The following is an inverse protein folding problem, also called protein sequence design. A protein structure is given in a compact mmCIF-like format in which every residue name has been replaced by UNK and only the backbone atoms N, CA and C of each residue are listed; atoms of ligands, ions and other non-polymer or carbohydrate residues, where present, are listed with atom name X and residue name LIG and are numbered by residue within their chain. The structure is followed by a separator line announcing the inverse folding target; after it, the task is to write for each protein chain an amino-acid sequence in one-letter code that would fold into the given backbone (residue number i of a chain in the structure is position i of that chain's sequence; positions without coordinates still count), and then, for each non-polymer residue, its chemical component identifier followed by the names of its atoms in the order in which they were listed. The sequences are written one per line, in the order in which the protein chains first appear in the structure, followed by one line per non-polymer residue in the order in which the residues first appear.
data_IF_325894460857
#
_entry.id   IF_325894460857
#
_cell.length_a   1.000
_cell.length_b   1.000
_cell.length_c   1.000
_cell.angle_alpha   90.00
_cell.angle_beta   90.00
_cell.angle_gamma   90.00
#
_symmetry.space_group_name_H-M   'P 1'
#
loop_
_entity.id
_entity.type
_entity.pdbx_description
1 polymer ?
#
# COMPACT_ATOMS: atom_id res chain seq x y z
N UNK A 1 27.83 0.80 -4.70
CA UNK A 1 27.16 1.85 -4.31
C UNK A 1 26.19 1.52 -3.25
N UNK A 2 26.60 0.87 -2.22
CA UNK A 2 27.70 0.96 -0.76
C UNK A 2 26.83 1.61 -0.06
N UNK A 3 26.62 1.24 1.15
CA UNK A 3 26.60 2.12 2.35
C UNK A 3 25.02 1.71 3.07
N UNK A 4 25.15 1.17 4.07
CA UNK A 4 25.74 0.49 5.47
C UNK A 4 25.35 -0.82 5.74
N UNK A 5 25.68 -1.55 6.15
CA UNK A 5 26.04 -2.30 7.19
C UNK A 5 25.53 -1.97 8.48
N UNK A 6 25.69 -3.43 8.91
CA UNK A 6 25.68 -3.50 10.69
C UNK A 6 24.48 -3.23 11.42
N UNK A 7 24.04 -4.31 12.19
CA UNK A 7 24.33 -5.19 13.17
C UNK A 7 23.92 -6.70 13.30
N UNK A 8 24.49 -7.55 12.82
CA UNK A 8 24.81 -9.26 13.98
C UNK A 8 24.57 -8.00 15.26
N UNK A 9 23.68 -8.64 16.38
CA UNK A 9 24.42 -8.17 17.40
C UNK A 9 23.70 -9.62 18.29
N UNK A 10 24.58 -10.62 18.91
CA UNK A 10 24.79 -11.18 19.87
C UNK A 10 24.72 -10.62 20.92
N UNK A 11 24.05 -10.20 21.96
CA UNK A 11 24.17 -9.81 23.00
C UNK A 11 22.88 -10.00 24.38
N UNK A 12 23.16 -11.38 24.60
CA UNK A 12 22.64 -11.48 25.93
C UNK A 12 22.77 -10.50 27.26
N UNK A 13 21.98 -10.57 27.57
CA UNK A 13 21.84 -10.44 29.38
C UNK A 13 22.84 -9.65 30.20
N UNK A 14 21.93 -8.16 30.40
CA UNK A 14 22.38 -6.93 31.75
C UNK A 14 21.86 -5.65 31.51
N UNK A 15 20.82 -5.62 31.84
CA UNK A 15 20.20 -4.31 32.28
C UNK A 15 20.06 -3.06 31.10
N UNK A 16 19.47 -2.85 30.31
CA UNK A 16 19.37 -2.25 29.15
C UNK A 16 18.99 -0.36 29.79
N UNK A 17 19.87 0.55 29.87
CA UNK A 17 19.37 1.51 30.38
C UNK A 17 17.80 1.74 29.55
N UNK A 18 17.25 3.09 30.08
CA UNK A 18 15.95 2.90 29.64
C UNK A 18 16.49 4.00 28.31
N UNK A 19 17.15 4.51 28.19
CA UNK A 19 17.28 5.42 26.77
C UNK A 19 17.66 4.22 25.47
N UNK A 20 18.23 3.14 25.93
CA UNK A 20 18.23 2.37 25.01
C UNK A 20 17.02 2.22 24.33
N UNK A 21 16.12 1.20 25.55
CA UNK A 21 14.69 0.70 25.20
C UNK A 21 13.90 1.89 24.43
N UNK A 22 14.26 3.26 24.74
CA UNK A 22 13.30 4.59 23.81
C UNK A 22 14.10 4.51 23.07
N UNK A 23 15.00 4.35 22.33
CA UNK A 23 16.13 4.36 20.69
C UNK A 23 15.47 3.53 19.83
N UNK A 24 15.24 2.29 20.51
CA UNK A 24 14.79 0.87 19.93
C UNK A 24 12.68 0.84 19.87
N UNK A 25 12.25 1.41 20.50
CA UNK A 25 10.96 2.07 19.77
C UNK A 25 10.44 2.92 19.06
N UNK A 26 11.85 4.30 19.38
CA UNK A 26 12.05 5.36 18.18
C UNK A 26 11.67 4.93 16.83
N UNK A 27 12.80 3.25 16.63
CA UNK A 27 13.33 3.03 15.35
C UNK A 27 12.31 1.69 15.03
N UNK A 28 11.35 1.44 16.10
CA UNK A 28 10.52 0.71 15.77
C UNK A 28 8.94 1.12 15.27
N UNK A 29 8.73 2.19 15.58
CA UNK A 29 7.45 3.38 14.97
C UNK A 29 7.45 3.83 14.00
N UNK A 30 9.18 4.00 13.68
CA UNK A 30 9.57 4.48 11.78
C UNK A 30 9.33 3.05 11.43
N UNK A 31 8.85 1.68 11.53
CA UNK A 31 8.68 1.24 10.77
C UNK A 31 7.00 1.19 10.30
N UNK A 32 5.99 1.87 11.08
CA UNK A 32 5.10 1.76 10.51
C UNK A 32 4.79 2.54 9.09
N UNK A 33 5.12 1.80 8.33
CA UNK A 33 5.66 2.50 6.49
C UNK A 33 6.16 1.62 5.82
N UNK A 34 5.99 0.36 6.29
CA UNK A 34 6.23 -0.94 5.06
C UNK A 34 5.11 -1.42 4.83
N UNK A 35 4.18 -0.62 3.95
CA UNK A 35 3.12 -0.74 2.92
C UNK A 35 4.32 -1.16 1.87
N UNK A 36 4.40 -2.02 1.42
CA UNK A 36 5.04 -2.05 0.51
C UNK A 36 4.84 -1.33 -0.83
N UNK A 37 5.57 -0.19 -0.70
CA UNK A 37 5.34 0.69 -1.81
C UNK A 37 5.88 0.32 -2.96
N UNK A 38 5.19 -0.94 -3.64
CA UNK A 38 5.10 -0.44 -4.95
C UNK A 38 4.48 0.89 -5.53
N UNK A 39 5.56 1.20 -5.70
CA UNK A 39 5.39 2.81 -6.50
C UNK A 39 4.21 2.89 -6.91
N UNK A 40 2.98 4.09 -6.66
CA UNK A 40 1.89 3.35 -6.75
C UNK A 40 1.82 3.39 -8.31
N UNK A 41 1.53 2.02 -9.33
CA UNK A 41 1.81 1.95 -10.82
C UNK A 41 0.30 1.51 -11.49
N UNK A 42 0.33 2.09 -11.83
CA UNK A 42 -0.98 1.65 -12.56
C UNK A 42 -1.18 0.78 -13.57
N UNK A 43 -0.05 0.03 -13.78
CA UNK A 43 0.21 -0.91 -15.04
C UNK A 43 -0.76 -2.26 -14.42
N UNK A 44 -0.30 -2.94 -13.20
CA UNK A 44 -0.96 -3.63 -12.86
C UNK A 44 -2.37 -3.86 -12.79
N UNK A 45 -3.34 -2.53 -12.84
CA UNK A 45 -4.64 -2.22 -12.85
C UNK A 45 -4.88 -2.23 -14.29
N UNK A 46 -4.09 -2.21 -15.03
CA UNK A 46 -4.26 -2.38 -16.64
C UNK A 46 -5.34 -3.52 -16.93
N UNK A 47 -5.12 -4.93 -16.16
CA UNK A 47 -5.89 -6.22 -16.00
C UNK A 47 -7.82 -5.75 -15.23
N UNK A 48 -7.86 -4.48 -14.59
CA UNK A 48 -8.59 -3.79 -14.20
C UNK A 48 -9.37 -3.37 -14.97
N UNK A 49 -8.94 -2.56 -16.17
CA UNK A 49 -9.35 -1.82 -16.97
C UNK A 49 -10.66 -1.62 -17.28
N UNK A 50 -11.23 -3.20 -18.13
CA UNK A 50 -12.47 -3.17 -17.98
C UNK A 50 -13.70 -3.70 -17.40
N UNK A 51 -13.39 -4.23 -15.95
CA UNK A 51 -14.09 -4.26 -15.00
C UNK A 51 -14.41 -3.03 -14.45
N UNK A 52 -13.69 -1.74 -14.68
CA UNK A 52 -13.15 -0.62 -14.00
C UNK A 52 -14.38 0.48 -15.24
N UNK A 53 -13.98 0.07 -16.19
CA UNK A 53 -15.05 0.92 -17.19
C UNK A 53 -16.08 0.74 -17.33
N UNK A 54 -16.63 -0.58 -16.88
CA UNK A 54 -17.98 -0.85 -17.21
C UNK A 54 -18.75 -1.69 -16.13
N UNK A 55 -18.14 -1.60 -14.66
CA UNK A 55 -18.38 -2.21 -12.85
C UNK A 55 -18.92 -3.71 -13.60
N UNK A 56 -17.93 -4.31 -14.91
CA UNK A 56 -18.21 -5.69 -14.56
C UNK A 56 -17.69 -6.46 -13.60
N UNK A 57 -17.20 -7.80 -13.45
CA UNK A 57 -16.99 -8.75 -12.78
C UNK A 57 -15.38 -8.88 -12.72
N UNK A 58 -14.52 -8.64 -12.04
CA UNK A 58 -12.96 -8.20 -11.62
C UNK A 58 -12.19 -9.97 -11.57
N UNK A 59 -11.52 -9.98 -12.48
CA UNK A 59 -10.82 -11.13 -12.50
C UNK A 59 -10.33 -11.41 -10.96
N UNK A 60 -9.51 -12.64 -10.43
CA UNK A 60 -8.82 -12.80 -9.10
C UNK A 60 -7.65 -12.06 -9.41
N UNK A 61 -7.25 -11.74 -10.25
CA UNK A 61 -5.52 -11.13 -10.42
C UNK A 61 -5.35 -9.66 -10.43
N UNK A 62 -6.95 -8.87 -10.90
CA UNK A 62 -7.42 -7.65 -10.85
C UNK A 62 -7.55 -7.50 -9.17
N UNK A 63 -7.98 -7.92 -8.27
CA UNK A 63 -8.53 -7.82 -7.10
C UNK A 63 -7.38 -8.37 -6.35
N UNK A 64 -6.30 -8.78 -6.56
CA UNK A 64 -5.40 -8.69 -6.18
C UNK A 64 -4.72 -7.49 -6.36
N UNK A 65 -4.15 -7.28 -7.28
CA UNK A 65 -3.73 -6.15 -7.72
C UNK A 65 -4.55 -4.84 -6.95
N UNK A 66 -5.95 -4.46 -6.90
CA UNK A 66 -6.47 -3.83 -6.33
C UNK A 66 -6.37 -3.73 -4.56
N UNK A 67 -6.49 -5.11 -3.77
CA UNK A 67 -5.54 -4.89 -2.86
C UNK A 67 -4.71 -4.49 -2.24
N UNK A 68 -3.67 -5.03 -3.39
CA UNK A 68 -2.44 -4.31 -2.97
C UNK A 68 -1.89 -3.07 -3.33
N UNK A 69 -2.52 -2.73 -3.77
CA UNK A 69 -2.76 -0.67 -4.07
C UNK A 69 -3.27 0.31 -3.13
N UNK A 70 -4.28 -0.39 -2.36
CA UNK A 70 -5.11 0.21 -1.48
C UNK A 70 -4.73 1.27 -0.71
N UNK A 71 -3.51 1.96 -0.68
CA UNK A 71 -3.41 2.60 0.00
C UNK A 71 -2.43 3.86 -1.12
N UNK A 72 -2.83 3.21 -2.22
CA UNK A 72 -2.54 4.27 -3.82
C UNK A 72 -3.91 4.78 -4.32
N UNK A 73 -5.13 4.36 -3.86
CA UNK A 73 -6.37 4.90 -4.49
C UNK A 73 -6.35 6.13 -4.43
N UNK A 74 -6.04 7.35 -2.96
CA UNK A 74 -6.20 8.20 -2.80
C UNK A 74 -5.42 9.17 -3.39
N UNK A 75 -3.99 8.41 -3.93
CA UNK A 75 -3.00 9.42 -4.62
C UNK A 75 -3.76 9.21 -6.19
N UNK A 76 -4.14 7.93 -6.77
CA UNK A 76 -5.12 7.92 -8.16
C UNK A 76 -6.31 8.79 -7.66
N UNK A 77 -6.77 9.20 -6.91
CA UNK A 77 -7.99 10.16 -6.73
C UNK A 77 -7.73 11.53 -6.65
N UNK A 78 -6.62 11.93 -6.55
CA UNK A 78 -5.91 13.31 -6.33
C UNK A 78 -5.64 13.58 -7.87
N UNK A 79 -4.80 12.62 -8.43
CA UNK A 79 -4.45 13.22 -9.80
C UNK A 79 -5.85 13.15 -10.88
N UNK A 80 -5.60 14.03 -11.35
CA UNK A 80 -7.02 14.67 -12.75
C UNK A 80 -7.01 13.52 -13.75
N UNK A 81 -6.16 12.90 -14.12
CA UNK A 81 -6.19 11.86 -15.51
C UNK A 81 -6.99 10.55 -15.31
N UNK A 82 -6.30 10.32 -13.68
CA UNK A 82 -7.11 9.14 -12.73
C UNK A 82 -8.72 9.19 -12.45
N UNK A 83 -8.70 10.72 -11.47
CA UNK A 83 -10.08 11.11 -10.50
C UNK A 83 -11.03 10.65 -11.55
N UNK A 84 -11.41 10.74 -12.56
CA UNK A 84 -12.79 10.25 -13.49
C UNK A 84 -12.51 9.01 -13.28
N UNK A 85 -11.32 7.91 -13.01
CA UNK A 85 -12.34 6.93 -13.37
C UNK A 85 -12.11 6.45 -11.75
N UNK A 86 -11.46 6.75 -11.21
CA UNK A 86 -11.45 6.44 -9.49
C UNK A 86 -12.73 6.49 -8.70
N UNK A 87 -13.45 7.29 -9.52
CA UNK A 87 -14.68 7.83 -9.02
C UNK A 87 -15.48 7.73 -9.19
N UNK A 88 -15.64 7.19 -10.40
CA UNK A 88 -16.86 6.27 -11.69
C UNK A 88 -17.64 5.51 -10.44
N UNK A 89 -18.77 5.89 -10.00
CA UNK A 89 -19.97 4.75 -9.91
C UNK A 89 -19.19 3.23 -10.27
N UNK A 90 -18.83 2.79 -11.24
CA UNK A 90 -18.27 1.35 -12.31
C UNK A 90 -16.84 0.95 -11.55
N UNK A 91 -15.98 1.99 -11.01
CA UNK A 91 -14.90 1.81 -10.23
C UNK A 91 -14.91 1.23 -9.19
N UNK A 92 -15.89 2.02 -8.34
CA UNK A 92 -16.30 1.82 -7.11
C UNK A 92 -17.09 0.27 -6.91
N UNK A 93 -17.78 0.05 -7.60
CA UNK A 93 -18.20 -1.30 -7.72
C UNK A 93 -17.22 -2.32 -8.09
N UNK A 94 -16.54 -2.29 -9.00
CA UNK A 94 -15.37 -3.17 -8.79
C UNK A 94 -14.60 -3.78 -7.69
N UNK A 95 -13.97 -1.77 -6.68
CA UNK A 95 -13.15 -2.45 -6.17
C UNK A 95 -14.23 -2.84 -5.07
N UNK A 96 -15.07 -2.89 -4.56
CA UNK A 96 -16.40 -2.68 -3.56
C UNK A 96 -16.51 -4.64 -3.81
N UNK A 97 -16.88 -5.36 -5.17
CA UNK A 97 -16.67 -6.59 -5.86
C UNK A 97 -15.62 -7.64 -5.38
N UNK A 98 -14.40 -6.98 -4.98
CA UNK A 98 -13.06 -7.12 -4.67
C UNK A 98 -12.72 -7.34 -2.92
N UNK A 99 -13.89 -7.38 -2.49
CA UNK A 99 -13.88 -7.03 -0.97
C UNK A 99 -12.76 -5.84 -0.57
N UNK A 100 -12.25 -4.76 -1.49
CA UNK A 100 -11.68 -3.92 -1.10
C UNK A 100 -12.53 -2.70 -0.87
N UNK A 101 -12.18 -2.09 -0.03
CA UNK A 101 -12.76 -0.60 1.10
C UNK A 101 -12.32 0.40 0.07
N UNK A 102 -12.80 1.63 -0.36
CA UNK A 102 -12.99 2.47 -1.29
C UNK A 102 -12.48 3.40 0.02
N UNK A 103 -11.24 4.25 -0.24
CA UNK A 103 -10.55 4.89 1.24
C UNK A 103 -11.35 6.17 0.46
N UNK A 104 -11.59 6.94 1.88
CA UNK A 104 -12.15 8.32 1.96
C UNK A 104 -11.15 9.03 1.66
N UNK A 105 -10.83 9.76 0.58
CA UNK A 105 -9.77 10.59 0.15
C UNK A 105 -10.37 11.84 -0.25
#
# INVERSE_FOLDING_TARGET
MTMMKVQAARGSSGRLPLACALLLLLLLSASAGVASAASCNAAPLAACAGALATGGKPSSACCSSLKAQQSCFCTYAKNPAYARYINSPNARKAVTSCGVSVPRC
#
